data_IF_463597231239
#
_entry.id   IF_463597231239
#
_cell.length_a   1.000
_cell.length_b   1.000
_cell.length_c   1.000
_cell.angle_alpha   90.00
_cell.angle_beta   90.00
_cell.angle_gamma   90.00
#
_symmetry.space_group_name_H-M   'P 1'
#
loop_
_entity.id
_entity.type
_entity.pdbx_description
1 polymer ?
#
# COMPACT_ATOMS: atom_id res chain seq x y z
N UNK A 1 17.22 4.99 4.15
CA UNK A 1 17.13 3.76 4.94
C UNK A 1 16.00 2.73 4.04
N UNK A 2 15.11 4.03 3.49
CA UNK A 2 14.14 3.36 2.58
C UNK A 2 12.69 2.91 3.24
N UNK A 3 12.54 3.15 4.34
CA UNK A 3 11.09 3.24 5.36
C UNK A 3 10.24 4.08 5.16
N UNK A 4 10.40 5.50 3.87
CA UNK A 4 9.95 6.55 3.86
C UNK A 4 8.99 6.08 2.85
N UNK A 5 8.06 7.14 2.37
CA UNK A 5 6.80 6.68 1.47
C UNK A 5 7.14 6.75 0.13
N UNK A 6 7.26 5.28 -0.74
CA UNK A 6 6.99 4.96 -1.26
C UNK A 6 5.64 4.84 -2.08
N UNK A 7 5.28 5.34 -3.55
CA UNK A 7 4.64 4.95 -4.22
C UNK A 7 4.61 2.96 -4.88
N UNK A 8 3.55 2.71 -4.05
CA UNK A 8 2.91 1.22 -4.13
C UNK A 8 1.79 1.02 -5.03
N UNK A 9 1.59 -0.04 -5.90
CA UNK A 9 0.24 -0.56 -6.37
C UNK A 9 -0.05 -2.07 -6.31
N UNK A 10 0.30 -2.91 -5.61
CA UNK A 10 0.65 -4.20 -5.16
C UNK A 10 -0.40 -4.35 -4.02
N UNK A 11 -0.87 -5.42 -4.04
CA UNK A 11 -1.27 -6.40 -2.93
C UNK A 11 -1.37 -7.85 -2.65
N UNK A 12 -1.39 -8.16 -1.61
CA UNK A 12 -1.07 -9.65 -1.70
C UNK A 12 -2.53 -10.49 -2.41
N UNK A 13 -2.64 -11.13 -3.03
CA UNK A 13 -3.71 -11.21 -3.85
C UNK A 13 -4.61 -11.87 -3.20
N UNK A 14 -5.75 -11.69 -3.34
CA UNK A 14 -6.92 -12.87 -2.62
C UNK A 14 -7.49 -13.89 -3.67
N UNK A 15 -7.83 -15.32 -3.28
CA UNK A 15 -8.23 -15.78 -3.92
C UNK A 15 -9.42 -15.36 -5.18
N UNK A 16 -10.24 -14.88 -5.36
CA UNK A 16 -10.60 -13.63 -5.89
C UNK A 16 -9.94 -12.98 -7.01
N UNK A 17 -8.72 -12.52 -6.56
CA UNK A 17 -7.64 -11.91 -7.87
C UNK A 17 -7.03 -13.09 -8.68
N UNK A 18 -7.80 -14.23 -8.74
CA UNK A 18 -7.24 -15.21 -10.04
C UNK A 18 -6.52 -15.02 -11.58
N UNK A 19 -8.27 -13.98 -11.89
CA UNK A 19 -7.78 -13.41 -13.22
C UNK A 19 -6.87 -12.15 -13.08
N UNK A 20 -6.44 -11.30 -12.14
CA UNK A 20 -5.65 -10.20 -12.47
C UNK A 20 -4.18 -10.65 -11.97
N UNK A 21 -3.88 -11.07 -10.76
CA UNK A 21 -2.63 -11.52 -10.47
C UNK A 21 -1.39 -11.42 -11.19
N UNK A 22 -1.64 -12.35 -12.05
CA UNK A 22 -0.99 -12.76 -13.40
C UNK A 22 -0.17 -11.67 -13.81
N UNK A 23 -0.79 -10.93 -14.49
CA UNK A 23 -0.41 -9.79 -14.85
C UNK A 23 0.30 -8.50 -13.76
N UNK A 24 -0.12 -8.21 -12.68
CA UNK A 24 0.90 -7.43 -11.71
C UNK A 24 2.06 -7.91 -11.50
N UNK A 25 2.65 -9.73 -11.41
CA UNK A 25 3.71 -9.81 -11.39
C UNK A 25 4.52 -9.86 -12.47
N UNK A 26 3.93 -9.91 -13.61
CA UNK A 26 4.17 -9.33 -15.51
C UNK A 26 4.59 -8.03 -15.11
N UNK A 27 4.52 -7.35 -14.78
CA UNK A 27 4.25 -6.01 -15.05
C UNK A 27 5.09 -5.92 -13.85
N UNK A 28 5.88 -6.41 -12.77
CA UNK A 28 6.49 -6.17 -11.56
C UNK A 28 5.98 -5.51 -10.02
N UNK A 29 4.86 -5.60 -10.53
CA UNK A 29 4.08 -4.57 -9.27
C UNK A 29 4.35 -5.08 -7.85
N UNK A 30 4.96 -6.26 -8.23
CA UNK A 30 5.77 -6.50 -6.63
C UNK A 30 6.47 -6.10 -6.11
N UNK A 31 7.43 -5.70 -6.93
CA UNK A 31 8.96 -5.39 -6.71
C UNK A 31 8.94 -4.27 -7.46
N UNK A 32 8.73 -2.88 -7.43
CA UNK A 32 8.72 -1.56 -7.82
C UNK A 32 10.20 -1.25 -7.16
N UNK A 33 11.37 -0.60 -8.00
CA UNK A 33 12.42 0.43 -7.30
C UNK A 33 12.30 1.63 -7.95
N UNK A 34 12.60 2.68 -7.26
CA UNK A 34 12.12 3.97 -7.26
C UNK A 34 13.20 5.09 -7.60
N UNK A 35 13.58 5.45 -9.12
CA UNK A 35 14.80 6.34 -9.28
C UNK A 35 14.40 7.88 -9.20
N UNK A 36 14.57 8.49 -8.75
CA UNK A 36 14.69 10.13 -8.64
C UNK A 36 15.31 10.39 -10.01
N UNK A 37 14.40 11.04 -10.68
CA UNK A 37 15.07 11.61 -12.52
C UNK A 37 15.38 13.21 -12.34
N UNK A 38 14.46 14.19 -11.01
CA UNK A 38 15.06 15.41 -11.36
C UNK A 38 14.47 15.67 -9.61
N UNK A 39 14.94 16.47 -9.17
CA UNK A 39 15.30 17.38 -7.98
C UNK A 39 15.09 19.04 -7.67
N UNK A 40 14.74 19.52 -6.70
CA UNK A 40 14.87 20.60 -6.44
C UNK A 40 14.35 21.24 -5.32
N UNK A 41 15.10 21.66 -4.20
CA UNK A 41 14.41 22.62 -3.27
C UNK A 41 15.05 24.20 -3.00
N UNK A 42 13.70 24.40 -2.41
CA UNK A 42 13.78 26.15 -2.33
C UNK A 42 13.36 25.90 -0.81
N UNK A 43 13.35 27.26 -0.10
CA UNK A 43 13.14 27.49 1.24
C UNK A 43 11.55 29.16 0.76
N UNK A 44 10.60 29.33 0.89
CA UNK A 44 9.57 30.02 0.72
C UNK A 44 9.96 31.34 2.08
N UNK A 45 9.18 32.28 1.42
CA UNK A 45 9.49 33.71 2.43
C UNK A 45 8.71 33.25 4.11
N UNK A 46 8.02 32.41 3.64
CA UNK A 46 6.98 31.62 5.27
C UNK A 46 8.13 30.84 6.28
N UNK A 47 9.36 30.67 5.27
CA UNK A 47 10.30 29.96 6.11
C UNK A 47 9.72 28.24 5.77
N UNK A 48 8.83 28.17 5.33
CA UNK A 48 8.74 26.84 4.22
C UNK A 48 9.32 26.21 3.66
N UNK A 49 9.34 25.21 3.35
CA UNK A 49 10.58 24.38 2.78
C UNK A 49 9.98 23.57 1.59
N UNK A 50 10.08 23.99 0.10
CA UNK A 50 9.49 22.70 -1.01
C UNK A 50 10.42 21.95 -1.32
N UNK A 51 10.43 20.96 -1.41
CA UNK A 51 11.13 19.85 -2.43
C UNK A 51 10.24 19.34 -3.07
N UNK A 52 10.50 19.69 -4.63
CA UNK A 52 10.29 18.60 -5.69
C UNK A 52 10.94 17.50 -6.52
N UNK A 53 10.06 16.41 -6.80
CA UNK A 53 10.72 15.36 -7.17
C UNK A 53 10.20 14.89 -8.84
N UNK A 54 10.92 14.46 -9.54
CA UNK A 54 10.33 13.26 -10.76
C UNK A 54 10.78 11.90 -10.28
N UNK A 55 9.85 10.90 -10.02
CA UNK A 55 10.39 9.75 -9.43
C UNK A 55 9.87 8.97 -10.95
N UNK A 56 10.41 7.81 -11.03
CA UNK A 56 10.07 6.71 -12.09
C UNK A 56 10.29 5.65 -10.92
N UNK A 57 8.96 4.73 -10.82
CA UNK A 57 8.97 3.54 -10.38
C UNK A 57 8.52 2.43 -11.33
N UNK A 58 9.88 1.76 -11.41
CA UNK A 58 9.82 0.39 -12.37
C UNK A 58 10.20 -0.73 -11.46
N UNK A 59 9.77 -1.91 -12.30
CA UNK A 59 10.39 -3.17 -11.33
C UNK A 59 11.51 -3.45 -12.86
N UNK A 60 12.74 -4.07 -11.92
CA UNK A 60 14.02 -4.24 -12.73
C UNK A 60 13.38 -5.94 -14.06
N UNK A 61 12.55 -6.20 -13.36
CA UNK A 61 12.04 -7.27 -14.33
C UNK A 61 10.74 -7.68 -14.48
N UNK A 62 10.09 -8.57 -14.73
CA UNK A 62 8.61 -9.44 -14.97
C UNK A 62 8.99 -10.87 -14.15
N UNK A 63 7.67 -10.86 -13.57
CA UNK A 63 7.46 -11.92 -13.05
C UNK A 63 6.82 -13.17 -13.53
N UNK A 64 6.88 -14.61 -13.28
CA UNK A 64 5.65 -15.09 -13.42
C UNK A 64 5.63 -15.83 -11.90
N UNK A 65 4.02 -16.35 -11.94
CA UNK A 65 3.33 -16.88 -10.72
C UNK A 65 3.00 -18.10 -11.04
N UNK A 66 3.01 -18.91 -10.23
CA UNK A 66 2.19 -20.53 -10.37
C UNK A 66 1.33 -20.57 -9.29
N UNK A 67 0.72 -21.57 -8.98
CA UNK A 67 0.20 -21.69 -7.81
C UNK A 67 -0.01 -23.10 -8.12
N UNK A 68 1.02 -23.43 -6.51
CA UNK A 68 1.11 -25.20 -6.55
C UNK A 68 0.14 -25.70 -5.88
N UNK A 69 -0.71 -25.48 -5.80
CA UNK A 69 -2.73 -26.15 -5.35
C UNK A 69 -2.55 -25.36 -3.72
N UNK A 70 -3.86 -26.07 -3.42
CA UNK A 70 -4.27 -25.32 -2.26
C UNK A 70 -3.73 -26.12 -1.51
N UNK A 71 -3.88 -27.20 -1.58
CA UNK A 71 -2.99 -28.62 -0.48
C UNK A 71 -1.57 -27.38 0.30
N UNK A 72 -0.91 -27.17 -0.88
CA UNK A 72 0.49 -26.46 -0.66
C UNK A 72 0.58 -24.79 0.29
N UNK A 73 -0.42 -24.43 -0.33
CA UNK A 73 -0.53 -22.45 0.10
C UNK A 73 0.24 -22.15 -0.40
N UNK A 74 1.17 -22.46 -1.41
CA UNK A 74 2.29 -21.94 -2.38
C UNK A 74 2.47 -21.45 -3.68
N UNK A 75 2.94 -20.29 -3.78
CA UNK A 75 3.06 -19.77 -4.89
C UNK A 75 5.01 -19.76 -4.99
N UNK A 76 5.14 -20.05 -7.00
CA UNK A 76 6.29 -20.41 -7.65
C UNK A 76 6.40 -19.20 -7.77
N UNK A 77 7.24 -18.08 -7.47
CA UNK A 77 7.60 -17.16 -7.89
C UNK A 77 9.02 -17.26 -8.94
N UNK A 78 8.64 -16.81 -9.77
CA UNK A 78 9.82 -16.94 -10.74
C UNK A 78 10.21 -15.73 -11.61
N UNK A 79 11.49 -15.05 -12.39
CA UNK A 79 12.03 -13.92 -13.13
C UNK A 79 11.32 -14.64 -14.27
N UNK A 80 10.65 -13.49 -14.98
CA UNK A 80 10.49 -13.92 -16.33
C UNK A 80 11.49 -13.00 -17.22
N UNK A 81 11.12 -11.93 -17.43
CA UNK A 81 12.44 -11.23 -18.35
C UNK A 81 13.08 -10.18 -17.73
N UNK A 82 13.97 -9.52 -18.25
CA UNK A 82 14.45 -8.50 -17.86
C UNK A 82 13.60 -6.95 -18.54
N UNK A 83 13.45 -6.05 -18.00
CA UNK A 83 12.69 -4.72 -18.37
C UNK A 83 13.96 -3.43 -18.65
N UNK A 84 13.40 -3.16 -19.95
CA UNK A 84 13.78 -2.11 -20.60
C UNK A 84 12.63 -0.42 -20.15
N UNK A 85 13.23 0.37 -21.29
CA UNK A 85 12.21 1.59 -20.58
C UNK A 85 11.51 1.78 -21.13
N UNK A 86 11.04 1.06 -21.60
CA UNK A 86 9.74 1.18 -22.48
C UNK A 86 8.44 0.35 -21.99
N UNK A 87 8.93 -0.90 -21.09
CA UNK A 87 8.06 -1.43 -20.26
C UNK A 87 7.57 -0.69 -19.03
N UNK A 88 6.21 -1.24 -18.51
CA UNK A 88 5.62 -1.16 -17.61
C UNK A 88 6.46 -0.24 -16.34
N UNK A 89 5.65 1.34 -16.27
CA UNK A 89 6.55 2.26 -15.15
C UNK A 89 5.31 3.27 -14.74
N UNK A 90 5.84 3.26 -13.34
CA UNK A 90 5.22 4.90 -12.94
C UNK A 90 6.31 6.20 -13.50
N UNK A 91 5.82 6.92 -13.59
CA UNK A 91 6.19 8.71 -13.49
C UNK A 91 5.41 9.16 -12.35
N UNK A 92 6.20 9.62 -11.47
CA UNK A 92 5.75 10.24 -10.43
C UNK A 92 5.98 12.02 -10.27
N UNK A 93 5.31 13.15 -10.22
CA UNK A 93 5.83 14.26 -9.91
C UNK A 93 5.19 14.55 -8.82
N UNK A 94 6.18 15.06 -7.68
CA UNK A 94 5.71 14.73 -6.43
C UNK A 94 6.24 16.29 -5.91
N UNK A 95 5.45 16.97 -5.27
CA UNK A 95 5.65 18.36 -3.89
C UNK A 95 5.89 17.79 -2.95
N UNK A 96 6.80 18.01 -1.65
CA UNK A 96 6.90 17.88 -0.46
C UNK A 96 7.08 19.34 -0.04
N UNK A 97 5.86 20.22 0.86
CA UNK A 97 6.11 20.80 1.46
C UNK A 97 5.81 20.68 2.88
N UNK A 98 7.38 20.99 3.57
CA UNK A 98 7.69 21.08 5.03
C UNK A 98 7.58 22.42 5.94
N UNK A 99 6.36 22.30 6.56
CA UNK A 99 6.09 23.55 7.30
C UNK A 99 7.10 23.75 8.47
N UNK A 100 6.77 25.20 9.39
CA UNK A 100 7.91 25.52 10.37
C UNK A 100 7.44 24.86 11.72
N UNK A 101 5.54 24.57 11.39
CA UNK A 101 5.51 23.79 12.52
C UNK A 101 5.57 22.38 13.03
N UNK A 102 6.26 21.62 11.75
CA UNK A 102 6.72 20.08 11.29
C UNK A 102 5.96 19.44 10.41
N UNK A 103 4.60 20.10 10.03
CA UNK A 103 3.99 19.25 9.69
C UNK A 103 4.66 19.29 7.74
N UNK A 104 4.19 17.95 7.32
CA UNK A 104 4.47 17.67 6.02
C UNK A 104 3.05 17.59 5.09
N UNK A 105 3.12 18.17 3.92
CA UNK A 105 2.45 18.21 3.00
C UNK A 105 2.98 17.28 1.59
N UNK A 106 2.46 16.20 0.90
CA UNK A 106 2.72 14.99 0.03
C UNK A 106 1.57 15.78 -1.07
N UNK A 107 1.82 16.29 -1.98
CA UNK A 107 1.71 16.51 -3.68
C UNK A 107 1.68 15.69 -4.34
N UNK A 108 1.14 14.82 -5.20
CA UNK A 108 1.60 14.04 -5.85
C UNK A 108 0.57 13.87 -7.38
N UNK A 109 1.25 13.43 -8.57
CA UNK A 109 0.65 13.31 -9.76
C UNK A 109 1.52 12.37 -10.16
N UNK A 110 0.72 11.01 -10.52
CA UNK A 110 0.71 9.86 -10.81
C UNK A 110 0.35 9.27 -12.30
N UNK A 111 1.12 8.58 -13.25
CA UNK A 111 1.43 8.74 -14.65
C UNK A 111 1.53 7.41 -14.63
N UNK A 112 0.70 6.10 -15.15
CA UNK A 112 1.37 5.38 -15.54
C UNK A 112 1.37 5.39 -17.23
N UNK A 113 2.71 4.78 -17.69
CA UNK A 113 2.30 4.34 -19.29
C UNK A 113 1.26 2.96 -19.72
N UNK A 114 1.16 2.85 -19.09
CA UNK A 114 -0.08 1.41 -19.96
C UNK A 114 -1.42 1.76 -18.77
N UNK A 115 -2.32 3.38 -18.51
CA UNK A 115 -3.38 3.34 -18.46
C UNK A 115 -4.58 2.05 -18.25
N UNK A 116 -4.76 1.34 -18.95
CA UNK A 116 -5.27 0.47 -18.69
C UNK A 116 -5.27 -1.01 -17.80
N UNK A 117 -4.40 -0.72 -17.51
CA UNK A 117 -3.78 -2.19 -16.28
C UNK A 117 -4.57 -1.92 -15.26
N UNK A 118 -5.52 -2.94 -14.92
CA UNK A 118 -6.57 -2.87 -13.84
C UNK A 118 -4.96 -3.48 -12.47
N UNK A 119 -5.35 -2.16 -11.18
CA UNK A 119 -4.68 -1.97 -10.35
C UNK A 119 -4.87 -2.55 -9.48
N UNK A 120 -4.30 -3.60 -8.00
CA UNK A 120 -4.49 -3.74 -7.15
C UNK A 120 -5.06 -2.57 -6.18
N UNK A 121 -4.08 -1.75 -6.09
CA UNK A 121 -3.94 -0.47 -5.26
C UNK A 121 -3.55 0.69 -5.58
N UNK A 122 -3.38 1.99 -5.29
CA UNK A 122 -2.71 2.85 -6.15
C UNK A 122 -2.56 4.09 -5.00
N UNK A 123 -1.51 4.31 -4.23
CA UNK A 123 -0.84 5.03 -3.09
C UNK A 123 0.81 5.10 -2.99
N UNK A 124 0.63 5.19 -1.63
CA UNK A 124 2.06 4.99 -0.66
C UNK A 124 2.01 3.89 0.02
N UNK A 125 3.15 2.87 0.52
CA UNK A 125 3.21 2.44 1.40
C UNK A 125 4.63 3.07 2.50
N UNK A 126 4.31 2.63 3.65
CA UNK A 126 5.79 2.93 4.44
C UNK A 126 5.79 2.30 5.89
N UNK A 127 7.67 1.96 6.16
CA UNK A 127 7.25 0.96 6.95
C UNK A 127 7.54 2.02 8.41
N UNK A 128 7.13 1.39 9.18
CA UNK A 128 7.40 2.80 10.55
C UNK A 128 7.83 1.13 11.47
N UNK A 129 8.25 1.72 13.10
CA UNK A 129 9.30 1.12 14.15
C UNK A 129 7.51 0.49 14.52
N UNK A 130 7.87 -0.91 15.29
CA UNK A 130 6.89 -1.88 15.53
C UNK A 130 6.06 -1.33 16.86
N UNK A 131 6.66 -0.16 18.19
CA UNK A 131 6.37 0.46 18.64
C UNK A 131 5.56 0.88 18.59
N UNK A 132 5.09 1.96 17.44
CA UNK A 132 3.62 2.58 16.80
C UNK A 132 2.80 1.53 16.47
N UNK A 133 2.18 0.69 17.31
CA UNK A 133 1.41 -0.57 17.49
C UNK A 133 -0.06 0.23 17.46
N UNK A 134 -0.31 1.34 17.90
CA UNK A 134 -1.77 1.67 18.34
C UNK A 134 -1.85 2.24 16.43
N UNK A 135 -3.52 1.96 16.23
CA UNK A 135 -4.09 2.63 15.29
C UNK A 135 -4.82 2.86 15.50
N UNK A 136 -4.80 4.20 15.30
CA UNK A 136 -6.46 5.19 15.55
C UNK A 136 -7.06 6.00 14.02
N UNK A 137 -8.39 5.53 13.94
CA UNK A 137 -8.90 6.26 12.20
C UNK A 137 -9.91 6.30 12.08
N UNK A 138 -10.02 7.78 11.30
CA UNK A 138 -11.72 8.17 10.88
C UNK A 138 -11.94 7.83 9.34
N UNK A 139 -12.74 7.22 10.11
CA UNK A 139 -13.07 6.31 8.26
C UNK A 139 -14.39 4.88 8.78
N UNK A 140 -14.29 4.61 7.53
CA UNK A 140 -15.27 3.19 7.58
C UNK A 140 -14.62 2.40 8.36
N UNK A 141 -15.71 1.40 9.78
CA UNK A 141 -15.01 0.32 10.27
C UNK A 141 -16.57 0.10 11.29
N UNK A 142 -16.12 -0.52 11.87
CA UNK A 142 -14.69 -1.68 12.52
C UNK A 142 -14.32 -2.47 11.92
N UNK A 143 -14.62 -2.88 11.02
CA UNK A 143 -14.45 -4.53 10.29
C UNK A 143 -13.74 -3.84 8.58
N UNK A 144 -12.95 -5.01 8.25
CA UNK A 144 -12.26 -4.20 7.19
C UNK A 144 -13.48 -4.34 5.95
N UNK A 145 -12.73 -3.41 4.87
CA UNK A 145 -14.42 -3.03 4.06
C UNK A 145 -13.53 -2.36 2.55
N UNK A 146 -14.41 -2.74 1.47
CA UNK A 146 -13.64 -2.20 0.20
C UNK A 146 -14.55 -1.33 -0.60
N UNK A 147 -14.35 -1.31 -1.77
CA UNK A 147 -15.33 0.02 -2.23
C UNK A 147 -16.33 -0.90 -3.04
N UNK A 148 -16.34 -1.95 -2.77
CA UNK A 148 -17.75 -3.06 -3.42
C UNK A 148 -18.37 -3.70 -1.70
N UNK A 149 -17.70 -3.90 -1.29
CA UNK A 149 -18.29 -4.42 0.59
C UNK A 149 -18.13 -3.04 1.14
N UNK A 150 -18.40 -2.18 1.16
CA UNK A 150 -18.57 -1.28 2.38
C UNK A 150 -20.43 -0.63 3.20
N UNK A 151 -21.12 -1.10 2.97
CA UNK A 151 -22.42 -0.22 2.94
C UNK A 151 -22.40 -1.21 4.52
N UNK A 152 -22.06 -1.70 5.13
CA UNK A 152 -22.05 -2.08 6.55
C UNK A 152 -21.17 -1.68 7.02
N UNK A 153 -20.18 -0.73 6.84
CA UNK A 153 -19.33 -0.43 7.65
C UNK A 153 -19.50 1.27 7.60
N UNK A 154 -19.80 1.71 8.91
CA UNK A 154 -20.32 3.21 9.61
C UNK A 154 -18.61 4.02 9.29
N UNK A 155 -19.03 5.57 9.34
CA UNK A 155 -18.12 6.62 9.38
C UNK A 155 -17.91 7.20 10.81
N UNK A 156 -16.65 6.66 11.71
CA UNK A 156 -16.93 7.11 13.02
C UNK A 156 -15.12 6.89 13.38
N UNK A 157 -15.01 7.51 14.32
CA UNK A 157 -13.36 7.18 15.05
C UNK A 157 -13.23 5.70 15.74
N UNK A 158 -12.16 5.05 14.86
CA UNK A 158 -11.61 4.02 15.64
C UNK A 158 -10.63 3.74 16.20
N UNK A 159 -10.26 3.07 17.38
CA UNK A 159 -9.02 2.53 17.71
C UNK A 159 -9.06 1.22 17.99
N UNK A 160 -7.32 0.75 17.72
CA UNK A 160 -6.98 -0.68 17.25
C UNK A 160 -5.77 -0.71 17.59
N UNK A 161 -5.51 -1.93 17.45
CA UNK A 161 -3.76 -1.96 17.33
C UNK A 161 -3.28 -2.54 15.74
N UNK A 162 -2.26 -2.63 15.19
CA UNK A 162 -1.53 -2.86 14.10
C UNK A 162 -1.95 -4.68 13.80
N UNK A 163 -1.68 -5.14 15.37
CA UNK A 163 -1.52 -6.73 15.18
C UNK A 163 -3.47 -7.01 14.69
N UNK A 164 -4.47 -6.37 15.69
CA UNK A 164 -5.67 -6.72 15.40
C UNK A 164 -6.25 -6.58 14.42
N UNK A 165 -5.89 -6.06 13.20
CA UNK A 165 -5.70 -5.51 11.92
C UNK A 165 -5.60 -6.85 11.25
N UNK A 166 -4.93 -7.58 11.69
CA UNK A 166 -4.90 -9.52 10.98
C UNK A 166 -6.10 -9.98 10.89
N UNK A 167 -6.52 -10.96 10.00
CA UNK A 167 -7.53 -11.61 9.69
C UNK A 167 -6.79 -13.04 9.63
N UNK A 168 -7.11 -13.99 10.51
CA UNK A 168 -6.41 -15.28 10.61
C UNK A 168 -7.22 -16.19 8.79
N UNK A 169 -6.94 -15.43 7.73
CA UNK A 169 -7.65 -16.32 6.70
C UNK A 169 -6.14 -17.83 6.78
N UNK A 170 -6.66 -19.30 6.25
CA UNK A 170 -6.45 -19.80 5.96
C UNK A 170 -4.96 -19.66 5.18
N UNK A 171 -4.58 -18.84 3.98
CA UNK A 171 -3.74 -18.39 3.43
C UNK A 171 -3.52 -16.87 3.49
N UNK A 172 -2.83 -16.47 4.20
CA UNK A 172 -2.45 -14.92 4.15
C UNK A 172 -2.67 -14.13 2.96
N UNK A 173 -3.32 -12.98 2.47
CA UNK A 173 -3.89 -12.57 1.85
C UNK A 173 -4.07 -10.99 2.06
N UNK A 174 -4.17 -9.99 1.12
CA UNK A 174 -4.40 -8.69 1.26
C UNK A 174 -6.07 -8.37 2.52
N UNK A 175 -6.11 -7.72 3.60
CA UNK A 175 -6.78 -7.35 5.02
C UNK A 175 -6.63 -6.39 5.10
N UNK A 176 -7.50 -6.06 6.55
CA UNK A 176 -7.06 -4.50 6.84
C UNK A 176 -7.90 -3.52 6.16
N UNK A 177 -8.40 -3.63 5.26
CA UNK A 177 -8.53 -1.72 4.28
C UNK A 177 -9.65 -1.47 5.39
N UNK A 178 -9.54 0.31 5.80
CA UNK A 178 -10.63 0.88 5.33
C UNK A 178 -11.01 1.92 4.35
N UNK A 179 -12.09 1.94 4.14
CA UNK A 179 -12.22 2.87 2.92
C UNK A 179 -13.10 4.27 3.89
N UNK A 180 -12.69 5.40 2.82
CA UNK A 180 -12.97 7.13 3.54
C UNK A 180 -12.20 7.29 4.14
N UNK A 181 -11.37 6.61 4.82
CA UNK A 181 -10.39 7.53 5.94
C UNK A 181 -10.19 8.75 5.27
N UNK A 182 -10.34 9.76 6.63
CA UNK A 182 -10.18 10.62 6.45
C UNK A 182 -8.37 11.40 7.16
N UNK A 183 -8.49 10.63 8.28
CA UNK A 183 -7.51 10.70 8.81
C UNK A 183 -6.79 9.49 9.52
N UNK A 184 -5.70 9.05 9.65
CA UNK A 184 -5.60 8.01 10.97
C UNK A 184 -4.04 8.22 11.25
N UNK A 185 -3.79 7.48 12.45
CA UNK A 185 -2.57 7.82 13.12
C UNK A 185 -1.93 6.59 13.67
N UNK A 186 -0.67 6.24 13.67
CA UNK A 186 0.43 5.26 14.17
C UNK A 186 1.28 6.03 15.08
N UNK A 187 0.47 5.27 16.93
CA UNK A 187 0.97 6.07 17.78
C UNK A 187 1.69 4.38 18.32
N UNK A 188 2.63 5.32 19.35
CA UNK A 188 2.76 4.22 20.77
C UNK A 188 2.19 4.35 21.70
N UNK A 189 2.28 3.60 23.01
CA UNK A 189 1.67 3.31 24.06
C UNK A 189 1.42 4.96 25.00
N UNK A 190 2.54 5.66 24.50
CA UNK A 190 2.63 7.13 24.86
C UNK A 190 2.20 8.07 24.19
N UNK A 191 1.16 7.90 23.25
CA UNK A 191 0.44 8.22 22.10
C UNK A 191 1.33 9.60 21.43
N UNK A 192 2.97 8.94 21.25
CA UNK A 192 3.70 9.83 20.45
C UNK A 192 3.41 8.71 19.05
N UNK A 193 3.80 9.18 18.03
CA UNK A 193 3.50 8.68 16.47
C UNK A 193 3.40 9.86 15.84
N UNK A 194 2.85 9.10 14.80
CA UNK A 194 2.51 10.19 13.17
C UNK A 194 1.03 10.20 12.89
N UNK A 195 0.40 11.61 12.63
CA UNK A 195 -0.67 11.48 12.27
C UNK A 195 -1.09 11.88 10.43
N UNK A 196 -1.89 11.14 10.06
CA UNK A 196 -1.56 11.32 8.31
C UNK A 196 -3.34 11.57 7.86
N UNK A 197 -3.34 13.09 7.69
CA UNK A 197 -4.82 13.48 6.93
C UNK A 197 -4.74 13.45 5.62
N UNK A 198 -5.58 12.95 5.18
CA UNK A 198 -6.36 13.41 3.53
C UNK A 198 -6.69 14.77 3.35
N UNK A 199 -5.74 15.52 2.62
CA UNK A 199 -6.10 17.26 2.30
C UNK A 199 -7.24 17.02 1.26
N UNK A 200 -7.34 16.00 -0.05
CA UNK A 200 -7.98 16.02 -0.80
C UNK A 200 -9.73 15.27 -1.03
N UNK A 201 -9.67 14.11 -0.66
CA UNK A 201 -10.44 13.17 -0.59
C UNK A 201 -10.46 11.99 0.52
N UNK A 202 -11.54 11.24 0.93
CA UNK A 202 -10.88 10.18 1.68
C UNK A 202 -10.09 9.05 1.01
N UNK A 203 -9.08 8.80 1.70
CA UNK A 203 -8.44 7.18 1.03
C UNK A 203 -8.87 6.01 1.70
N UNK A 204 -8.32 5.22 0.93
CA UNK A 204 -8.51 3.83 1.77
C UNK A 204 -7.07 3.50 2.61
N UNK A 205 -7.22 3.05 3.48
CA UNK A 205 -6.08 2.65 4.56
C UNK A 205 -6.16 1.42 5.24
N UNK A 206 -4.82 0.95 5.68
CA UNK A 206 -4.35 -0.25 6.28
C UNK A 206 -2.89 0.11 6.48
N UNK A 207 -2.80 -0.69 7.73
CA UNK A 207 -1.96 -0.91 8.93
C UNK A 207 -1.63 -2.53 9.14
N UNK A 208 -0.70 -2.78 8.97
CA UNK A 208 -0.54 -4.45 9.08
C UNK A 208 0.87 -4.74 9.79
N UNK A 209 1.44 -5.77 9.65
CA UNK A 209 3.03 -6.17 10.54
C UNK A 209 3.56 -6.75 9.35
N UNK A 210 3.14 -7.03 8.65
CA UNK A 210 3.80 -8.13 7.37
C UNK A 210 3.78 -7.05 6.26
N UNK A 211 4.25 -7.09 5.04
CA UNK A 211 4.27 -6.53 3.64
C UNK A 211 3.48 -7.38 2.74
N UNK A 212 3.09 -7.00 1.65
CA UNK A 212 2.23 -7.44 0.62
C UNK A 212 2.63 -8.87 0.24
N UNK A 213 4.20 -8.80 0.12
CA UNK A 213 5.01 -9.46 -0.35
C UNK A 213 5.52 -10.95 0.66
N UNK A 214 6.26 -10.77 2.21
CA UNK A 214 5.94 -11.46 3.34
C UNK A 214 4.56 -12.35 3.50
N UNK A 215 3.21 -11.42 3.08
CA UNK A 215 1.97 -12.64 2.90
C UNK A 215 1.72 -13.83 1.89
N UNK A 216 2.14 -13.14 0.93
CA UNK A 216 2.08 -13.93 -0.29
C UNK A 216 2.91 -15.05 -0.24
N UNK A 217 4.21 -14.84 0.30
CA UNK A 217 5.20 -15.52 0.53
C UNK A 217 4.80 -16.93 1.65
N UNK A 218 4.23 -16.42 2.17
CA UNK A 218 3.86 -17.56 3.45
C UNK A 218 2.94 -18.24 2.87
N UNK A 219 2.71 -19.87 2.95
CA UNK A 219 1.75 -20.56 2.89
C UNK A 219 0.41 -20.62 3.65
N UNK A 220 0.77 -20.41 4.99
CA UNK A 220 -0.16 -20.37 6.23
C UNK A 220 0.18 -19.27 6.93
N UNK A 221 -0.92 -18.61 7.96
CA UNK A 221 -0.56 -17.68 8.97
C UNK A 221 0.78 -17.84 9.82
N UNK A 222 0.95 -19.15 10.43
CA UNK A 222 1.67 -20.07 11.49
C UNK A 222 3.01 -19.65 10.88
N UNK A 223 3.61 -19.24 9.43
CA UNK A 223 4.66 -19.29 8.70
C UNK A 223 4.93 -17.85 8.09
N UNK A 224 4.15 -17.24 8.91
CA UNK A 224 4.36 -15.33 8.23
C UNK A 224 5.50 -15.05 9.07
N UNK A 225 6.97 -14.35 9.00
CA UNK A 225 7.67 -14.58 9.84
C UNK A 225 7.28 -13.54 10.56
N UNK A 226 8.77 -13.56 11.90
CA UNK A 226 8.60 -12.45 13.09
C UNK A 226 8.48 -10.60 12.39
N UNK A 227 7.86 -10.38 12.82
CA UNK A 227 7.16 -8.97 12.01
C UNK A 227 8.38 -8.00 12.57
N UNK A 228 8.73 -7.08 11.69
CA UNK A 228 9.72 -6.32 11.23
C UNK A 228 9.48 -4.90 11.46
N UNK A 229 7.69 -4.14 11.84
CA UNK A 229 7.12 -3.20 12.10
C UNK A 229 6.04 -3.16 11.29
N UNK A 230 5.67 -2.11 11.22
CA UNK A 230 4.61 -1.84 10.71
C UNK A 230 4.42 -1.53 8.97
N UNK A 231 3.41 -2.24 8.36
CA UNK A 231 3.37 -1.58 7.04
C UNK A 231 1.71 -0.45 7.01
N UNK A 232 2.13 0.55 6.86
CA UNK A 232 0.94 1.65 6.27
C UNK A 232 0.75 1.91 5.03
N UNK A 233 -0.04 1.63 4.45
CA UNK A 233 -0.26 2.08 3.16
C UNK A 233 -1.75 2.89 3.31
N UNK A 234 -1.25 4.22 2.69
CA UNK A 234 -2.23 5.40 2.21
C UNK A 234 -2.82 5.65 0.79
N UNK A 235 -3.87 5.00 0.48
CA UNK A 235 -4.22 4.70 -1.06
C UNK A 235 -5.42 5.32 -2.09
N UNK A 236 -5.23 5.50 -2.68
CA UNK A 236 -5.98 7.23 -3.69
C UNK A 236 -7.05 6.07 -4.10
N UNK A 237 -6.79 5.35 -4.75
CA UNK A 237 -8.07 3.68 -4.88
C UNK A 237 -7.05 2.20 -4.09
N UNK A 238 -8.36 1.27 -3.74
CA UNK A 238 -8.31 0.14 -3.50
C UNK A 238 -9.04 -0.55 -4.36
N UNK A 239 -8.64 -1.92 -4.87
CA UNK A 239 -9.21 -2.37 -5.50
C UNK A 239 -10.54 -3.05 -4.85
N UNK A 240 -12.00 -3.60 -5.33
CA UNK A 240 -12.21 -4.33 -4.24
C UNK A 240 -11.42 -5.83 -4.25
N UNK A 241 -13.21 -6.64 -3.43
CA UNK A 241 -12.87 -8.03 -2.94
C UNK A 241 -13.30 -9.06 -4.24
N UNK A 242 -14.23 -8.41 -5.21
CA UNK A 242 -15.06 -9.32 -6.29
C UNK A 242 -16.22 -9.68 -5.45
N UNK A 243 -16.91 -9.61 -4.28
CA UNK A 243 -17.61 -10.19 -3.69
C UNK A 243 -18.80 -10.79 -4.21
N UNK A 244 -19.54 -10.05 -5.41
CA UNK A 244 -20.81 -10.64 -6.15
C UNK A 244 -20.77 -11.01 -7.09
N UNK A 245 -19.53 -11.16 -7.29
CA UNK A 245 -19.20 -12.42 -8.58
C UNK A 245 -18.20 -12.66 -8.85
N UNK A 246 -17.18 -14.04 -8.18
CA UNK A 246 -16.39 -14.60 -8.70
C UNK A 246 -16.23 -14.79 -9.95
N UNK A 247 -14.89 -13.98 -10.48
CA UNK A 247 -14.69 -14.10 -11.86
C UNK A 247 -15.08 -13.79 -13.22
N UNK A 248 -15.69 -12.16 -12.95
CA UNK A 248 -15.96 -11.59 -13.40
C UNK A 248 -14.99 -10.51 -14.44
#
# INVERSE_FOLDING_TARGET
DGNGPKLDAFRAQTDNDNWAYGQWFAKGLNNLHHKVLNQSAYTRKDGSVIIAYTVESQSPCGYKIRDLGISSGKYEITRSRDFGPDDFKFTTNQIWTVYTDGSIELQANIISNEPSLDLARLGYVMKTPEDLGCYTYYGRGPHNNYNDRMNGAFVELYNSTVKEQFVNFPKPQSMGNREGVRWCALTNSEGQGALFISAASPLSASALPWSAMQMVEAPHPYQLPESDGNYLHLDLKMMGLGGSSCGQ
#
